data_IF_478129301129
#
_entry.id   IF_478129301129
#
_cell.length_a   1.000
_cell.length_b   1.000
_cell.length_c   1.000
_cell.angle_alpha   90.00
_cell.angle_beta   90.00
_cell.angle_gamma   90.00
#
_symmetry.space_group_name_H-M   'P 1'
#
loop_
_entity.id
_entity.type
_entity.pdbx_description
1 polymer ?
#
# COMPACT_ATOMS: atom_id res chain seq x y z
N UNK A 1 37.99 -20.90 -29.49
CA UNK A 1 37.07 -21.12 -29.75
C UNK A 1 36.32 -21.27 -28.48
N UNK A 2 36.27 -22.26 -27.75
CA UNK A 2 35.44 -22.40 -26.67
C UNK A 2 35.17 -20.77 -25.59
N UNK A 3 36.20 -19.92 -25.19
CA UNK A 3 36.19 -18.81 -24.55
C UNK A 3 35.14 -17.42 -25.93
N UNK A 4 35.48 -17.56 -27.11
CA UNK A 4 35.13 -16.94 -28.10
C UNK A 4 33.39 -17.27 -28.30
N UNK A 5 33.03 -18.39 -28.40
CA UNK A 5 31.41 -18.91 -27.71
C UNK A 5 30.57 -18.42 -26.97
N UNK A 6 31.72 -18.29 -25.78
CA UNK A 6 31.31 -17.86 -23.94
C UNK A 6 31.03 -16.59 -24.43
N UNK A 7 31.89 -15.23 -25.15
CA UNK A 7 31.42 -13.89 -25.40
C UNK A 7 30.25 -13.91 -26.15
N UNK A 8 30.33 -14.56 -27.30
CA UNK A 8 29.40 -14.35 -28.09
C UNK A 8 27.94 -15.06 -27.54
N UNK A 9 27.56 -15.61 -26.88
CA UNK A 9 26.39 -16.32 -26.00
C UNK A 9 26.04 -15.11 -25.02
N UNK A 10 27.48 -14.59 -24.45
CA UNK A 10 26.73 -13.48 -22.90
C UNK A 10 26.72 -11.81 -24.20
N UNK A 11 27.05 -11.68 -25.30
CA UNK A 11 26.44 -10.78 -25.89
C UNK A 11 25.12 -11.01 -26.56
N UNK A 12 24.75 -11.78 -26.87
CA UNK A 12 23.32 -12.32 -27.69
C UNK A 12 22.16 -12.07 -26.37
N UNK A 13 23.00 -12.87 -25.10
CA UNK A 13 21.91 -12.39 -24.17
C UNK A 13 21.73 -11.01 -23.53
N UNK A 14 22.66 -10.23 -23.69
CA UNK A 14 23.20 -8.79 -23.30
C UNK A 14 21.89 -8.27 -24.63
N UNK A 15 22.00 -8.73 -25.55
CA UNK A 15 21.09 -8.16 -27.06
C UNK A 15 19.67 -8.83 -27.06
N UNK A 16 19.22 -9.99 -26.62
CA UNK A 16 17.96 -10.02 -25.98
C UNK A 16 17.20 -9.67 -25.14
N UNK A 17 18.22 -9.34 -23.76
CA UNK A 17 17.78 -8.60 -22.51
C UNK A 17 17.53 -7.09 -22.79
N UNK A 18 18.26 -6.33 -23.51
CA UNK A 18 17.72 -5.18 -23.98
C UNK A 18 16.56 -4.82 -25.20
N UNK A 19 16.55 -5.96 -26.01
CA UNK A 19 15.17 -5.85 -27.14
C UNK A 19 14.01 -6.13 -26.21
N UNK A 20 14.06 -6.68 -25.30
CA UNK A 20 12.98 -7.79 -24.31
C UNK A 20 12.82 -6.79 -23.00
N UNK A 21 13.42 -5.85 -22.82
CA UNK A 21 14.04 -5.02 -21.28
C UNK A 21 12.41 -4.65 -20.91
N UNK A 22 11.37 -3.72 -21.85
CA UNK A 22 10.35 -3.60 -21.59
C UNK A 22 9.24 -4.11 -21.12
N UNK A 23 9.27 -5.64 -21.59
CA UNK A 23 8.36 -6.69 -21.54
C UNK A 23 8.97 -7.57 -20.66
N UNK A 24 10.67 -7.35 -20.00
CA UNK A 24 10.76 -8.15 -18.66
C UNK A 24 10.62 -7.33 -17.13
N UNK A 25 10.70 -6.09 -17.56
CA UNK A 25 10.42 -5.14 -16.35
C UNK A 25 8.82 -4.95 -16.40
N UNK A 26 7.43 -5.14 -16.90
CA UNK A 26 6.44 -5.31 -17.03
C UNK A 26 6.04 -6.46 -16.68
N UNK A 27 6.76 -7.43 -17.28
CA UNK A 27 6.56 -8.59 -16.43
C UNK A 27 6.90 -9.16 -14.95
N UNK A 28 8.04 -8.59 -14.63
CA UNK A 28 8.12 -8.16 -13.25
C UNK A 28 7.25 -7.71 -12.01
N UNK A 29 7.38 -6.13 -12.51
CA UNK A 29 5.94 -5.14 -12.13
C UNK A 29 5.24 -6.24 -11.95
N UNK A 30 4.58 -6.95 -13.01
CA UNK A 30 3.32 -7.53 -12.97
C UNK A 30 2.91 -8.57 -11.81
N UNK A 31 4.30 -9.56 -11.69
CA UNK A 31 4.21 -10.82 -10.98
C UNK A 31 3.69 -10.43 -9.43
N UNK A 32 4.45 -9.05 -8.93
CA UNK A 32 4.20 -8.77 -7.39
C UNK A 32 2.78 -8.20 -7.55
N UNK A 33 2.29 -7.34 -8.13
CA UNK A 33 0.60 -7.23 -7.89
C UNK A 33 -0.14 -8.38 -8.03
N UNK A 34 -0.05 -9.29 -8.86
CA UNK A 34 -0.93 -10.35 -9.15
C UNK A 34 -1.52 -11.07 -8.19
N UNK A 35 -0.92 -11.27 -7.09
CA UNK A 35 -0.92 -12.21 -6.18
C UNK A 35 -2.09 -11.77 -4.90
N UNK A 36 -2.65 -10.19 -5.26
CA UNK A 36 -3.35 -9.60 -4.08
C UNK A 36 -4.57 -9.63 -4.44
N UNK A 37 -5.40 -9.46 -5.17
CA UNK A 37 -6.99 -9.20 -5.29
C UNK A 37 -7.93 -10.35 -5.12
N UNK A 38 -7.89 -10.78 -3.86
CA UNK A 38 -8.83 -11.57 -3.49
C UNK A 38 -10.31 -11.57 -4.04
N UNK A 39 -10.48 -9.80 -4.07
CA UNK A 39 -11.96 -9.27 -4.44
C UNK A 39 -12.24 -8.44 -5.50
N UNK A 40 -12.90 -8.15 -6.98
CA UNK A 40 -12.93 -7.63 -7.94
C UNK A 40 -12.80 -5.98 -7.59
N UNK A 41 -12.35 -5.20 -7.01
CA UNK A 41 -12.83 -3.54 -6.22
C UNK A 41 -11.32 -3.08 -6.98
N UNK A 42 -11.66 -2.35 -7.83
CA UNK A 42 -11.00 -1.64 -8.81
C UNK A 42 -11.06 -0.22 -8.71
N UNK A 43 -9.79 0.74 -8.66
CA UNK A 43 -10.23 2.08 -8.33
C UNK A 43 -8.69 2.49 -9.46
N UNK A 44 -9.56 3.26 -10.36
CA UNK A 44 -8.68 4.05 -11.83
C UNK A 44 -8.51 5.35 -11.20
N UNK A 45 -7.62 5.83 -11.80
CA UNK A 45 -7.35 7.28 -12.01
C UNK A 45 -7.85 7.91 -13.11
N UNK A 46 -8.66 8.72 -13.15
CA UNK A 46 -8.96 9.32 -14.59
C UNK A 46 -8.86 10.68 -14.17
N UNK A 47 -8.49 11.71 -14.98
CA UNK A 47 -8.54 12.98 -15.00
C UNK A 47 -8.33 13.87 -13.47
N UNK A 48 -7.29 12.87 -12.78
CA UNK A 48 -7.24 13.33 -11.42
C UNK A 48 -8.28 13.27 -10.33
N UNK A 49 -9.49 11.96 -10.61
CA UNK A 49 -10.43 11.27 -10.18
C UNK A 49 -10.63 10.00 -9.71
N UNK A 50 -10.84 9.36 -8.82
CA UNK A 50 -10.77 7.99 -8.89
C UNK A 50 -12.16 7.09 -9.60
N UNK A 51 -12.48 6.51 -10.55
CA UNK A 51 -13.59 5.69 -10.76
C UNK A 51 -13.64 5.00 -10.27
N UNK A 52 -14.42 3.86 -10.30
CA UNK A 52 -14.91 2.50 -9.59
C UNK A 52 -15.48 1.82 -11.08
N UNK A 53 -15.00 0.38 -10.84
CA UNK A 53 -16.02 0.01 -11.83
C UNK A 53 -17.22 -0.32 -11.87
N UNK A 54 -18.08 -1.05 -12.54
CA UNK A 54 -19.55 -0.29 -12.57
C UNK A 54 -20.40 -1.18 -11.55
N UNK A 55 -19.89 -3.02 -11.20
CA UNK A 55 -20.49 -3.31 -11.35
C UNK A 55 -20.39 -3.84 -9.18
N UNK A 56 -20.13 -3.02 -8.72
CA UNK A 56 -19.38 -3.00 -7.39
C UNK A 56 -20.53 -2.01 -6.49
N UNK A 57 -21.50 -3.14 -5.65
CA UNK A 57 -22.31 -2.43 -4.79
C UNK A 57 -22.42 -3.12 -3.39
N UNK A 58 -21.25 -3.34 -3.20
CA UNK A 58 -20.76 -3.71 -1.49
C UNK A 58 -20.45 -2.51 -0.25
N UNK A 59 -21.43 -2.11 0.46
CA UNK A 59 -21.12 -0.84 1.12
C UNK A 59 -20.31 -1.57 2.22
N UNK A 60 -19.03 -1.30 2.64
CA UNK A 60 -18.24 -2.01 3.53
C UNK A 60 -18.30 -0.99 4.92
N UNK A 61 -17.89 -1.94 5.89
CA UNK A 61 -18.26 -0.96 7.24
C UNK A 61 -16.86 0.29 7.81
N UNK A 62 -15.95 -0.08 6.89
CA UNK A 62 -15.00 1.28 6.59
C UNK A 62 -13.85 0.59 5.75
N UNK A 63 -12.78 1.90 4.87
CA UNK A 63 -11.74 1.52 4.61
C UNK A 63 -10.50 2.50 5.92
N UNK A 64 -9.57 1.55 5.94
CA UNK A 64 -8.17 1.64 6.37
C UNK A 64 -6.98 2.29 5.53
N UNK A 65 -6.74 3.89 6.01
CA UNK A 65 -5.85 4.45 5.45
C UNK A 65 -4.57 3.94 6.13
N UNK A 66 -3.56 3.50 5.30
CA UNK A 66 -1.92 3.24 5.77
C UNK A 66 -1.30 4.73 5.63
N UNK A 67 -0.16 4.64 6.50
CA UNK A 67 0.62 5.62 6.55
C UNK A 67 2.07 5.77 5.08
N UNK A 68 2.92 6.30 5.35
CA UNK A 68 3.74 6.11 4.25
C UNK A 68 3.32 7.43 3.60
N UNK A 69 2.47 7.45 2.72
CA UNK A 69 2.24 8.00 1.02
C UNK A 69 0.63 8.64 1.42
N UNK A 70 0.30 8.84 2.34
CA UNK A 70 -1.28 9.33 2.71
C UNK A 70 -2.07 9.79 1.75
N UNK A 71 -1.73 10.81 1.19
CA UNK A 71 -2.59 12.10 0.27
C UNK A 71 -2.64 11.33 -1.39
N UNK A 72 -2.28 10.34 -1.78
CA UNK A 72 -2.71 9.72 -3.00
C UNK A 72 -4.06 8.65 -2.36
N UNK A 73 -3.28 8.10 -0.97
CA UNK A 73 -4.72 7.33 -0.36
C UNK A 73 -5.61 7.59 0.27
N UNK A 74 -5.74 9.47 0.59
CA UNK A 74 -6.79 9.73 1.18
C UNK A 74 -7.30 10.34 -0.17
N UNK A 75 -6.90 10.86 -1.28
CA UNK A 75 -8.09 10.54 -2.48
C UNK A 75 -9.04 9.79 -2.87
N UNK A 76 -8.38 8.64 -2.89
CA UNK A 76 -8.79 7.54 -3.07
C UNK A 76 -10.15 6.97 -1.80
N UNK A 77 -9.50 7.24 -0.56
CA UNK A 77 -10.74 6.97 0.35
C UNK A 77 -11.66 7.46 0.13
N UNK A 78 -11.78 9.02 -0.27
CA UNK A 78 -12.85 10.09 -0.38
C UNK A 78 -13.39 9.68 -1.23
N UNK A 79 -12.38 9.26 -2.11
CA UNK A 79 -13.78 8.73 -3.57
C UNK A 79 -14.36 7.45 -3.43
N UNK A 80 -14.06 6.21 -2.36
CA UNK A 80 -14.84 5.36 -2.14
C UNK A 80 -15.77 5.80 -0.76
N UNK A 81 -15.67 6.72 -0.14
CA UNK A 81 -16.77 7.60 1.23
C UNK A 81 -17.95 7.92 0.26
N UNK A 82 -17.78 8.94 -1.05
CA UNK A 82 -18.31 10.27 -1.64
C UNK A 82 -19.76 9.07 -2.48
N UNK A 83 -19.06 7.73 -2.84
CA UNK A 83 -19.57 6.50 -3.74
C UNK A 83 -20.42 5.76 -3.13
N UNK A 84 -20.11 5.93 -1.58
CA UNK A 84 -21.35 4.76 -0.49
C UNK A 84 -20.58 3.68 -0.48
N UNK A 85 -19.91 3.86 -1.03
CA UNK A 85 -18.88 1.69 -1.26
C UNK A 85 -18.18 1.81 0.98
N UNK A 86 -17.79 3.03 1.21
CA UNK A 86 -17.57 2.95 2.71
C UNK A 86 -18.48 3.66 3.37
N UNK A 87 -18.95 2.94 4.61
CA UNK A 87 -19.20 4.13 5.38
C UNK A 87 -18.57 5.49 6.32
N UNK A 88 -17.22 5.11 6.81
CA UNK A 88 -16.30 5.70 7.00
C UNK A 88 -14.92 5.72 6.93
N UNK A 89 -13.78 5.99 7.00
CA UNK A 89 -12.57 6.41 7.37
C UNK A 89 -11.66 5.70 8.48
N UNK A 90 -11.01 4.79 8.99
CA UNK A 90 -10.18 4.95 9.26
C UNK A 90 -8.71 5.38 9.06
N UNK A 91 -7.78 5.94 9.80
CA UNK A 91 -6.75 6.32 9.47
C UNK A 91 -5.33 6.05 10.71
N UNK A 92 -4.41 5.39 10.21
CA UNK A 92 -3.40 5.01 11.17
C UNK A 92 -2.81 6.33 11.37
N UNK A 93 -2.10 6.41 12.84
CA UNK A 93 -1.29 8.06 13.07
C UNK A 93 0.03 7.06 13.23
N UNK A 94 0.99 7.70 12.11
CA UNK A 94 2.22 7.75 11.81
C UNK A 94 3.45 7.96 13.08
N UNK A 95 4.53 7.24 13.27
CA UNK A 95 5.18 7.78 13.74
C UNK A 95 5.95 9.19 13.78
N UNK A 96 5.88 10.51 14.66
CA UNK A 96 6.24 11.60 14.71
C UNK A 96 7.94 11.72 15.31
N UNK A 97 9.11 11.83 14.14
CA UNK A 97 10.30 11.60 14.34
C UNK A 97 10.49 13.23 15.39
N UNK A 98 9.88 14.28 14.74
CA UNK A 98 9.94 15.57 15.00
C UNK A 98 9.05 15.93 16.08
N UNK A 99 9.73 16.15 16.97
CA UNK A 99 8.47 16.95 18.29
C UNK A 99 8.56 18.38 18.24
N UNK A 100 9.80 19.43 18.00
CA UNK A 100 10.06 20.17 18.11
C UNK A 100 9.34 21.34 17.95
N UNK A 101 8.61 21.44 16.85
CA UNK A 101 7.95 22.43 16.59
C UNK A 101 6.45 21.69 15.64
N UNK A 102 5.58 20.97 16.79
CA UNK A 102 4.46 20.50 16.71
C UNK A 102 3.78 21.51 16.72
N UNK A 103 2.69 21.59 15.57
CA UNK A 103 1.93 22.74 15.55
C UNK A 103 1.88 24.24 14.42
N UNK A 104 3.60 24.13 14.01
CA UNK A 104 3.82 25.08 13.23
C UNK A 104 3.96 23.75 11.93
N UNK A 105 4.89 23.01 12.40
CA UNK A 105 4.84 21.64 10.71
C UNK A 105 4.14 20.48 10.97
N UNK A 106 3.49 20.48 10.31
CA UNK A 106 2.37 19.57 10.11
C UNK A 106 2.51 18.57 9.49
N UNK A 107 2.46 16.98 10.50
CA UNK A 107 2.76 15.87 9.84
C UNK A 107 1.66 15.49 8.71
N UNK A 108 1.89 14.68 8.05
CA UNK A 108 1.22 14.01 7.07
C UNK A 108 -0.51 13.84 7.44
N UNK A 109 -0.39 12.98 8.61
CA UNK A 109 -1.59 12.70 9.50
C UNK A 109 -2.38 13.83 9.97
N UNK A 110 -1.70 14.79 10.83
CA UNK A 110 -2.55 16.20 10.34
C UNK A 110 -3.10 16.94 9.28
N UNK A 111 -2.56 16.98 8.17
CA UNK A 111 -2.99 17.19 7.07
C UNK A 111 -4.11 16.24 6.61
N UNK A 112 -3.85 15.27 6.76
CA UNK A 112 -4.71 14.44 6.50
C UNK A 112 -6.40 14.55 7.07
N UNK A 113 -6.20 14.98 8.10
CA UNK A 113 -7.00 14.96 9.38
C UNK A 113 -8.12 16.40 8.89
N UNK A 114 -6.94 17.29 8.68
CA UNK A 114 -7.38 18.96 8.75
C UNK A 114 -8.17 18.82 6.77
N UNK A 115 -8.14 17.49 6.06
CA UNK A 115 -9.16 17.67 4.83
C UNK A 115 -10.23 17.11 5.30
N UNK A 116 -10.53 15.79 6.04
CA UNK A 116 -11.41 15.07 6.41
C UNK A 116 -12.37 15.66 7.39
N UNK A 117 -11.64 16.91 7.98
CA UNK A 117 -12.30 17.81 8.99
C UNK A 117 -13.37 18.95 8.00
N UNK A 118 -12.28 19.27 7.09
CA UNK A 118 -13.06 20.20 5.88
C UNK A 118 -13.96 19.57 5.53
N UNK A 119 -14.45 18.70 4.84
CA UNK A 119 -15.27 17.93 3.67
C UNK A 119 -16.30 17.19 4.54
N UNK A 120 -16.32 16.94 6.01
CA UNK A 120 -17.44 16.85 6.74
C UNK A 120 -17.64 15.42 7.13
N UNK A 121 -16.38 14.90 6.61
CA UNK A 121 -16.01 13.12 6.17
C UNK A 121 -16.05 12.28 7.72
N UNK A 122 -16.69 11.57 8.38
CA UNK A 122 -16.28 10.88 9.66
C UNK A 122 -15.44 9.86 9.58
N UNK A 123 -13.87 9.88 10.08
CA UNK A 123 -13.43 9.31 10.53
C UNK A 123 -12.90 8.57 11.97
N UNK A 124 -12.25 7.84 12.11
CA UNK A 124 -11.69 7.45 13.49
C UNK A 124 -9.79 7.12 13.28
N UNK A 125 -9.22 7.75 14.60
CA UNK A 125 -8.25 7.57 14.72
C UNK A 125 -7.44 6.26 14.78
N UNK A 126 -6.58 5.59 14.54
CA UNK A 126 -6.34 4.12 15.38
C UNK A 126 -4.64 4.98 15.88
N UNK A 127 -4.88 4.62 17.49
CA UNK A 127 -3.35 5.44 18.29
C UNK A 127 -2.70 3.99 17.98
N UNK A 128 -1.65 4.58 17.96
CA UNK A 128 -0.62 3.26 18.04
C UNK A 128 0.03 3.78 19.96
N UNK A 129 0.16 2.76 20.52
CA UNK A 129 0.54 2.60 21.70
C UNK A 129 1.86 3.61 22.15
N UNK A 130 3.10 3.34 21.61
CA UNK A 130 4.48 4.09 21.12
C UNK A 130 4.13 5.62 20.31
N UNK A 131 3.33 6.37 20.19
CA UNK A 131 3.61 7.44 19.81
C UNK A 131 3.41 7.63 18.37
N UNK A 132 2.74 6.62 17.59
CA UNK A 132 2.89 6.42 15.92
C UNK A 132 3.47 4.92 15.57
N UNK A 133 2.94 4.36 14.21
CA UNK A 133 3.33 3.45 14.06
C UNK A 133 4.51 3.69 12.80
N UNK A 134 5.99 2.97 12.89
CA UNK A 134 6.81 3.14 11.96
C UNK A 134 6.99 1.96 10.63
N UNK A 135 6.13 0.46 10.95
CA UNK A 135 5.71 0.22 9.87
C UNK A 135 4.51 -0.47 9.56
N UNK A 136 3.77 -1.17 8.69
CA UNK A 136 2.80 -1.61 8.17
C UNK A 136 2.39 -2.56 9.14
N UNK A 137 3.33 -3.59 9.72
CA UNK A 137 3.67 -4.32 10.98
C UNK A 137 2.81 -4.20 12.17
N UNK A 138 3.56 -2.79 12.40
CA UNK A 138 2.67 -1.91 13.70
C UNK A 138 1.24 -1.44 13.25
N UNK A 139 1.58 -0.82 12.16
CA UNK A 139 -0.25 -0.25 11.72
C UNK A 139 -1.11 -1.74 12.11
N UNK A 140 -0.78 -2.42 11.25
CA UNK A 140 -1.77 -4.04 11.36
C UNK A 140 -2.20 -4.21 12.71
N UNK A 141 -1.05 -4.44 13.28
CA UNK A 141 -1.06 -4.75 14.93
C UNK A 141 -2.11 -3.92 15.92
N UNK A 142 -1.96 -2.55 16.09
CA UNK A 142 -2.78 -1.55 16.13
C UNK A 142 -4.31 -1.45 15.49
N UNK A 143 -4.33 -1.37 14.38
CA UNK A 143 -5.82 -1.99 13.96
C UNK A 143 -6.53 -3.26 14.34
N UNK A 144 -5.39 -4.50 14.88
CA UNK A 144 -6.14 -5.21 15.05
C UNK A 144 -7.22 -5.27 16.46
N UNK A 145 -5.81 -4.49 17.04
CA UNK A 145 -6.22 -3.96 19.02
C UNK A 145 -7.52 -2.93 18.67
N UNK A 146 -7.44 -2.24 17.62
CA UNK A 146 -8.71 -1.30 17.30
C UNK A 146 -9.72 -1.98 16.99
N UNK A 147 -9.65 -2.68 15.71
CA UNK A 147 -10.97 -3.74 15.35
C UNK A 147 -11.90 -4.50 16.56
N UNK A 148 -10.74 -5.31 17.20
CA UNK A 148 -11.43 -5.78 18.16
C UNK A 148 -12.46 -5.62 19.39
N UNK A 149 -11.72 -4.46 19.77
CA UNK A 149 -12.37 -2.88 20.64
C UNK A 149 -13.73 -2.35 20.34
N UNK A 150 -13.54 -2.23 19.08
CA UNK A 150 -14.68 -1.70 18.84
C UNK A 150 -16.06 -2.60 17.78
N UNK A 151 -15.63 -4.25 17.42
CA UNK A 151 -16.11 -4.95 17.50
C UNK A 151 -16.53 -4.75 15.39
N UNK A 152 -15.39 -4.34 14.60
CA UNK A 152 -15.17 -4.05 13.66
C UNK A 152 -15.44 -5.69 12.54
N UNK A 153 -16.62 -5.82 12.20
CA UNK A 153 -16.54 -6.97 11.47
C UNK A 153 -16.26 -7.01 9.98
N UNK A 154 -15.38 -6.12 8.99
CA UNK A 154 -15.06 -5.86 7.87
C UNK A 154 -14.38 -4.67 8.00
N UNK A 155 -13.54 -4.89 6.71
CA UNK A 155 -12.52 -3.49 6.45
C UNK A 155 -12.05 -3.50 5.01
N UNK A 156 -11.97 -2.68 4.30
CA UNK A 156 -11.08 -2.49 3.05
C UNK A 156 -10.01 -1.61 3.77
N UNK A 157 -8.70 -2.80 3.21
CA UNK A 157 -7.62 -2.03 3.67
C UNK A 157 -7.26 -1.00 2.19
N UNK A 158 -6.75 0.36 1.84
CA UNK A 158 -6.26 1.15 1.24
C UNK A 158 -4.73 1.26 1.15
N UNK A 159 -4.15 1.06 0.26
CA UNK A 159 -3.08 1.13 0.22
C UNK A 159 -2.54 1.60 -1.75
N UNK A 160 -1.42 1.73 -1.99
CA UNK A 160 -0.66 1.93 -3.17
C UNK A 160 -0.65 0.65 -3.96
N UNK A 161 -0.92 0.58 -5.28
CA UNK A 161 -1.14 -0.72 -5.65
C UNK A 161 0.04 -1.81 -6.12
N UNK A 162 1.10 -0.88 -5.62
CA UNK A 162 2.86 -1.40 -5.93
C UNK A 162 2.71 -2.30 -4.17
N UNK A 163 1.94 -1.80 -3.09
CA UNK A 163 2.07 -2.34 -1.41
C UNK A 163 0.84 -3.01 -1.36
N UNK A 164 -0.31 -3.58 -2.20
CA UNK A 164 -0.95 -4.46 -1.80
C UNK A 164 -0.64 -5.79 -1.35
N UNK A 165 0.74 -6.31 -2.09
CA UNK A 165 0.36 -7.64 -1.65
C UNK A 165 1.01 -8.14 0.23
N UNK A 166 1.93 -7.25 0.20
CA UNK A 166 2.77 -6.92 1.72
C UNK A 166 1.86 -6.53 2.72
N UNK A 167 1.08 -5.31 2.24
CA UNK A 167 -0.28 -4.82 3.55
C UNK A 167 -1.18 -6.27 3.65
N UNK A 168 -1.83 -6.97 2.68
CA UNK A 168 -2.70 -8.17 2.34
C UNK A 168 -2.02 -9.55 3.67
N UNK A 169 -0.55 -9.77 3.40
CA UNK A 169 -0.33 -10.30 3.92
C UNK A 169 0.03 -10.19 5.29
N UNK A 170 0.14 -9.18 5.47
CA UNK A 170 0.90 -8.40 6.94
C UNK A 170 -0.41 -8.46 7.68
N UNK A 171 -1.60 -7.90 7.53
CA UNK A 171 -2.37 -8.05 7.86
C UNK A 171 -3.06 -9.09 8.18
N UNK A 172 -3.34 -9.71 7.30
CA UNK A 172 -3.73 -11.53 7.32
C UNK A 172 -2.84 -12.03 8.09
N UNK A 173 -1.20 -12.17 8.09
CA UNK A 173 -1.06 -12.56 9.39
C UNK A 173 -1.51 -12.67 10.75
N UNK A 174 -1.31 -10.97 11.54
CA UNK A 174 -1.56 -10.36 12.69
C UNK A 174 -2.85 -10.95 12.74
N UNK A 175 -4.30 -10.53 12.05
CA UNK A 175 -5.31 -10.93 12.47
C UNK A 175 -5.64 -12.52 12.67
N UNK A 176 -4.64 -13.41 11.71
CA UNK A 176 -4.87 -15.04 12.40
C UNK A 176 -4.05 -14.82 13.32
N UNK A 177 -2.71 -14.47 13.97
CA UNK A 177 -1.94 -14.59 15.16
C UNK A 177 -2.96 -13.59 16.46
N UNK A 178 -3.82 -13.09 16.27
CA UNK A 178 -4.46 -12.07 17.31
C UNK A 178 -6.19 -12.73 17.44
N UNK A 179 -6.61 -14.14 16.68
CA UNK A 179 -7.72 -15.00 16.46
C UNK A 179 -9.20 -13.64 16.31
N UNK A 180 -8.85 -12.47 15.41
CA UNK A 180 -9.92 -12.09 14.53
C UNK A 180 -10.59 -12.84 13.76
N UNK A 181 -11.55 -12.70 13.85
CA UNK A 181 -12.78 -13.03 12.48
C UNK A 181 -13.22 -11.90 12.07
N UNK A 182 -12.79 -10.54 11.75
CA UNK A 182 -12.71 -9.57 10.81
C UNK A 182 -12.46 -9.81 9.72
N UNK A 183 -12.97 -9.17 8.54
CA UNK A 183 -12.84 -9.79 7.41
C UNK A 183 -12.22 -8.58 6.70
N UNK A 184 -10.88 -9.30 5.84
CA UNK A 184 -9.97 -8.28 5.00
C UNK A 184 -10.30 -7.99 3.75
N UNK A 185 -9.68 -6.81 3.45
CA UNK A 185 -10.62 -6.66 1.53
C UNK A 185 -9.25 -5.78 1.48
N UNK A 186 -8.18 -5.89 0.63
CA UNK A 186 -7.90 -4.83 -0.22
C UNK A 186 -8.16 -4.00 -1.15
N UNK A 187 -7.60 -2.84 -1.28
CA UNK A 187 -7.66 -2.26 -2.64
C UNK A 187 -5.85 -1.38 -2.84
N UNK A 188 -5.51 -1.49 -4.48
CA UNK A 188 -4.36 -0.66 -4.80
C UNK A 188 -4.84 0.64 -5.23
N UNK A 189 -4.26 1.68 -4.48
CA UNK A 189 -5.01 3.28 -5.88
C UNK A 189 -3.28 3.24 -6.71
N UNK A 190 -3.70 3.66 -7.67
CA UNK A 190 -3.23 4.20 -8.65
C UNK A 190 -2.40 5.07 -8.24
N UNK A 191 -0.96 4.94 -8.68
CA UNK A 191 0.06 6.02 -8.58
C UNK A 191 -0.20 7.10 -9.64
N UNK A 192 -0.39 8.26 -10.11
CA UNK A 192 -0.36 9.39 -11.04
C UNK A 192 0.77 9.65 -12.01
N UNK A 193 2.00 9.12 -11.56
CA UNK A 193 3.25 9.00 -12.00
C UNK A 193 3.99 7.83 -12.65
N UNK A 194 3.49 6.77 -12.29
CA UNK A 194 3.58 5.47 -12.68
C UNK A 194 2.61 4.49 -13.06
N UNK A 195 2.42 3.01 -13.49
CA UNK A 195 2.34 1.81 -13.62
C UNK A 195 3.37 0.77 -13.57
N UNK A 196 2.84 -0.63 -13.86
CA UNK A 196 3.66 -1.74 -13.96
C UNK A 196 3.99 -1.57 -15.83
N UNK A 197 3.80 -0.81 -16.47
CA UNK A 197 4.27 -1.06 -17.36
C UNK A 197 5.07 0.19 -17.94
N UNK A 198 5.46 1.31 -16.97
CA UNK A 198 6.24 2.47 -17.16
C UNK A 198 6.99 2.58 -15.51
N UNK A 199 6.82 2.28 -15.22
CA UNK A 199 7.61 2.15 -13.81
C UNK A 199 8.98 2.73 -13.95
N UNK A 200 10.07 1.63 -14.89
CA UNK A 200 11.29 2.25 -14.84
C UNK A 200 11.67 3.78 -16.04
N UNK A 201 10.46 4.04 -16.29
CA UNK A 201 10.74 5.53 -16.64
C UNK A 201 10.66 6.79 -16.21
N UNK A 202 10.16 6.39 -14.72
CA UNK A 202 10.66 7.39 -13.71
C UNK A 202 11.22 7.11 -13.09
N UNK A 203 11.74 8.26 -11.88
CA UNK A 203 12.54 8.14 -11.00
C UNK A 203 11.52 7.83 -9.50
N UNK A 204 10.69 7.82 -9.60
CA UNK A 204 9.71 7.36 -8.38
C UNK A 204 9.82 5.78 -8.88
N UNK A 205 9.24 5.40 -9.46
CA UNK A 205 8.95 4.13 -10.18
C UNK A 205 9.50 3.52 -10.13
N UNK A 206 10.95 3.87 -10.20
CA UNK A 206 12.32 2.95 -9.70
C UNK A 206 12.23 2.82 -8.39
N UNK A 207 12.77 4.09 -7.47
CA UNK A 207 12.78 3.86 -6.14
C UNK A 207 11.81 2.75 -5.71
N UNK A 208 10.60 2.79 -6.03
CA UNK A 208 9.71 1.85 -5.00
C UNK A 208 9.36 0.39 -5.55
N UNK A 209 10.07 0.24 -7.31
CA UNK A 209 9.88 -0.94 -7.26
C UNK A 209 11.76 -2.09 -6.85
N UNK A 210 12.40 -0.87 -7.14
CA UNK A 210 13.57 -1.58 -6.18
C UNK A 210 13.70 -1.72 -4.79
N UNK A 211 12.92 -0.80 -3.49
CA UNK A 211 13.04 -1.04 -2.26
C UNK A 211 12.04 -1.66 -2.25
N UNK A 212 10.62 -1.72 -2.73
CA UNK A 212 9.22 -2.80 -2.64
C UNK A 212 9.77 -4.51 -2.70
N UNK A 213 10.36 -4.58 -4.11
CA UNK A 213 10.90 -6.13 -4.35
C UNK A 213 12.28 -6.40 -3.26
N UNK A 214 12.75 -5.56 -3.05
CA UNK A 214 14.02 -5.70 -2.00
C UNK A 214 13.36 -6.18 -0.31
N UNK A 215 12.58 -5.21 0.39
CA UNK A 215 11.79 -5.21 0.94
C UNK A 215 11.04 -6.44 0.95
N UNK A 216 10.37 -7.15 -0.02
CA UNK A 216 9.67 -8.27 0.03
C UNK A 216 10.41 -9.44 -0.27
N UNK A 217 11.49 -9.88 -0.81
CA UNK A 217 12.63 -10.82 -0.52
C UNK A 217 13.24 -10.93 0.67
N UNK A 218 13.30 -9.88 1.63
CA UNK A 218 14.15 -9.69 2.87
C UNK A 218 13.24 -10.50 3.93
N UNK A 219 11.80 -10.28 3.47
CA UNK A 219 10.55 -11.02 4.29
C UNK A 219 10.53 -12.42 3.99
N UNK A 220 10.57 -12.62 2.93
CA UNK A 220 10.45 -14.25 2.11
C UNK A 220 11.66 -15.14 2.62
N UNK A 221 12.92 -14.03 2.85
CA UNK A 221 14.62 -14.34 3.66
C UNK A 221 14.50 -14.49 4.96
N UNK A 222 13.16 -13.86 5.75
CA UNK A 222 12.86 -13.46 7.13
C UNK A 222 14.02 -13.08 8.11
N UNK A 223 14.55 -11.77 6.79
CA UNK A 223 16.13 -10.82 6.91
C UNK A 223 15.54 -10.16 8.08
N UNK A 224 14.36 -9.54 8.57
CA UNK A 224 14.04 -9.06 9.82
C UNK A 224 13.84 -9.71 11.23
N UNK A 225 14.23 -10.86 11.14
CA UNK A 225 14.69 -11.55 12.63
C UNK A 225 16.02 -10.84 13.58
N UNK A 226 15.51 -10.21 14.43
CA UNK A 226 16.83 -9.67 15.54
C UNK A 226 17.29 -8.16 14.89
N UNK A 227 16.30 -7.90 13.57
CA UNK A 227 16.24 -6.33 13.67
C UNK A 227 15.72 -5.14 14.42
N UNK A 228 16.02 -4.21 14.87
CA UNK A 228 15.77 -3.65 16.20
C UNK A 228 15.02 -2.54 15.22
N UNK A 229 13.60 -2.37 15.16
CA UNK A 229 12.77 -1.41 14.56
C UNK A 229 12.85 -0.08 15.52
N UNK A 230 13.61 1.28 14.97
CA UNK A 230 13.86 2.59 15.53
C UNK A 230 12.80 3.58 15.30
#
# INVERSE_FOLDING_TARGET
MKKFIAFLCVLVLICVGYLCRERLLSAYAKSFEKEVLKEPISLTLKDNDFLLSSDQKESYEGVLILGGNPIIRLNGAIALYKSGIVKKIYITKPRSYVQTYNGILQSEFEKVSLVLNHLKIPYEVIENPRNGATSTLEEAKDFATFAKKRGVKEVLLLTDSFHTSRTYATFSNVFKKEGLSTKLYIIGVPNPFYDEGNWWRSELGLRTYIVESGTTLAHWLRAFEGVEEY
#
